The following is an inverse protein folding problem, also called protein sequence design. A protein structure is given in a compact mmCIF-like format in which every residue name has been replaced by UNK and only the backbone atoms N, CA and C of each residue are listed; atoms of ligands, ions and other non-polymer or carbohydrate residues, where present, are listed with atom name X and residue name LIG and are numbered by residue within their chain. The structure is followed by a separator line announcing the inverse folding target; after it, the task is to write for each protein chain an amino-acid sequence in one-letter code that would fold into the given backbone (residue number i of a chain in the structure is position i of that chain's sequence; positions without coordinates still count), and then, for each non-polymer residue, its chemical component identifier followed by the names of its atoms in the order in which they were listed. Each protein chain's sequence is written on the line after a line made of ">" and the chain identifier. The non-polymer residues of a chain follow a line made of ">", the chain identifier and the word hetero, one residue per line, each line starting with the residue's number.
data_IF_957203698633
#
_entry.id   IF_957203698633
#
_cell.length_a   1.000
_cell.length_b   1.000
_cell.length_c   1.000
_cell.angle_alpha   90.00
_cell.angle_beta   90.00
_cell.angle_gamma   90.00
#
_symmetry.space_group_name_H-M   'P 1'
#
loop_
_entity.id
_entity.type
_entity.pdbx_description
1 polymer ?
#
# COMPACT_ATOMS: atom_id res chain seq x y z
N UNK A 1 -21.66 -21.66 22.60
CA UNK A 1 -21.18 -21.54 21.70
C UNK A 1 -20.14 -22.85 20.66
N UNK A 2 -19.05 -22.95 21.98
CA UNK A 2 -17.79 -24.03 21.28
C UNK A 2 -18.32 -25.82 20.82
N UNK A 3 -19.10 -25.91 21.35
CA UNK A 3 -19.74 -27.81 21.12
C UNK A 3 -20.01 -27.30 20.02
N UNK A 4 -20.90 -26.36 19.33
CA UNK A 4 -21.50 -26.40 18.37
C UNK A 4 -20.69 -25.81 16.91
N UNK A 5 -19.70 -25.46 17.51
CA UNK A 5 -18.24 -24.88 16.53
C UNK A 5 -18.21 -25.73 15.64
N UNK A 6 -17.71 -27.15 16.72
CA UNK A 6 -16.91 -28.40 16.55
C UNK A 6 -17.50 -29.24 15.36
N UNK A 7 -18.90 -29.05 15.55
CA UNK A 7 -19.48 -30.31 14.59
C UNK A 7 -20.56 -29.66 13.70
N UNK A 8 -20.79 -28.21 13.74
CA UNK A 8 -21.93 -27.46 12.94
C UNK A 8 -21.54 -27.63 11.18
N UNK A 9 -21.97 -28.20 10.47
CA UNK A 9 -21.85 -28.07 8.81
C UNK A 9 -22.68 -26.82 8.38
N UNK A 10 -21.93 -25.73 7.59
CA UNK A 10 -22.75 -24.17 6.64
C UNK A 10 -22.68 -24.80 5.27
N UNK A 11 -24.05 -24.51 5.08
CA UNK A 11 -24.22 -24.79 3.58
C UNK A 11 -23.34 -23.40 2.82
N UNK A 12 -22.60 -23.91 1.84
CA UNK A 12 -21.39 -23.23 1.72
C UNK A 12 -21.55 -22.93 -0.27
N UNK A 13 -20.80 -22.38 -1.01
CA UNK A 13 -21.00 -22.50 -2.65
C UNK A 13 -19.94 -23.93 -3.00
N UNK A 14 -19.72 -24.82 -1.94
CA UNK A 14 -19.34 -26.00 -2.40
C UNK A 14 -19.62 -27.07 -1.26
N UNK A 15 -20.90 -26.85 -1.61
CA UNK A 15 -21.69 -27.86 -0.36
C UNK A 15 -21.74 -27.11 1.38
N UNK A 16 -21.95 -28.31 2.08
CA UNK A 16 -21.96 -28.27 3.72
C UNK A 16 -20.39 -28.91 4.12
N UNK A 17 -19.47 -27.42 4.72
CA UNK A 17 -18.02 -27.42 5.01
C UNK A 17 -18.34 -26.77 6.67
N UNK A 18 -17.65 -27.90 7.25
CA UNK A 18 -17.44 -27.18 8.60
C UNK A 18 -16.31 -26.33 9.09
N UNK A 19 -16.55 -24.60 9.42
CA UNK A 19 -15.87 -24.01 9.86
C UNK A 19 -14.21 -23.77 10.27
N UNK A 20 -14.77 -25.12 11.16
CA UNK A 20 -13.55 -25.71 12.35
C UNK A 20 -12.29 -26.24 10.78
N UNK A 21 -12.89 -26.12 10.28
CA UNK A 21 -11.73 -27.45 9.24
C UNK A 21 -11.47 -26.44 8.15
N UNK A 22 -12.27 -25.86 7.43
CA UNK A 22 -12.11 -25.19 6.48
C UNK A 22 -12.49 -23.49 6.82
N UNK A 23 -11.45 -22.61 5.43
CA UNK A 23 -11.91 -20.82 6.04
C UNK A 23 -13.44 -20.55 5.18
N UNK A 24 -14.21 -20.47 6.16
CA UNK A 24 -15.33 -20.28 5.33
C UNK A 24 -15.45 -18.70 5.06
N UNK A 25 -15.65 -17.89 4.19
CA UNK A 25 -16.07 -16.59 4.06
C UNK A 25 -17.67 -15.95 4.32
N UNK A 26 -17.88 -14.78 4.35
CA UNK A 26 -19.07 -13.75 4.10
C UNK A 26 -19.13 -13.33 2.78
N UNK A 27 -20.43 -13.29 2.30
CA UNK A 27 -20.55 -12.92 0.77
C UNK A 27 -20.74 -11.28 0.96
N UNK A 28 -20.86 -9.93 0.17
CA UNK A 28 -21.39 -9.21 0.50
C UNK A 28 -23.00 -8.84 0.72
N UNK A 29 -23.75 -9.62 0.70
CA UNK A 29 -25.11 -9.83 1.26
C UNK A 29 -24.52 -9.61 2.78
N UNK A 30 -24.32 -10.47 3.17
CA UNK A 30 -23.75 -10.70 4.67
C UNK A 30 -23.02 -8.90 5.25
N UNK A 31 -23.00 -8.24 4.42
CA UNK A 31 -21.83 -6.75 4.87
C UNK A 31 -20.60 -6.79 4.34
N UNK A 32 -19.95 -7.99 3.73
CA UNK A 32 -18.23 -8.28 3.79
C UNK A 32 -18.44 -6.94 2.90
N UNK A 33 -17.42 -6.12 2.60
CA UNK A 33 -16.82 -5.15 1.96
C UNK A 33 -16.74 -5.42 1.05
N UNK A 34 -16.20 -6.79 0.36
CA UNK A 34 -15.38 -7.09 -1.00
C UNK A 34 -16.25 -7.92 -1.54
N UNK A 35 -16.39 -8.52 -2.70
CA UNK A 35 -16.59 -9.33 -3.35
C UNK A 35 -15.45 -10.42 -3.35
N UNK A 36 -15.39 -11.54 -3.03
CA UNK A 36 -13.95 -11.97 -2.97
C UNK A 36 -14.23 -12.86 -4.22
N UNK A 37 -14.74 -13.77 -5.55
CA UNK A 37 -14.60 -13.88 -6.44
C UNK A 37 -14.17 -12.74 -7.74
N UNK A 38 -14.70 -11.03 -7.25
CA UNK A 38 -14.80 -10.51 -8.22
C UNK A 38 -13.55 -9.92 -7.72
N UNK A 39 -12.99 -9.34 -6.64
CA UNK A 39 -12.24 -8.73 -6.54
C UNK A 39 -10.67 -9.90 -6.03
N UNK A 40 -10.94 -10.84 -5.76
CA UNK A 40 -9.49 -11.98 -5.90
C UNK A 40 -9.99 -12.95 -6.52
N UNK A 41 -10.49 -12.99 -7.79
CA UNK A 41 -10.99 -14.26 -8.44
C UNK A 41 -9.56 -15.57 -8.60
N UNK A 42 -8.66 -15.07 -8.42
CA UNK A 42 -7.51 -16.36 -8.61
C UNK A 42 -7.60 -17.33 -7.62
N UNK A 43 -8.34 -17.02 -6.26
CA UNK A 43 -8.32 -17.73 -4.84
C UNK A 43 -9.59 -18.37 -5.40
N UNK A 44 -9.77 -19.67 -5.12
CA UNK A 44 -11.02 -20.79 -4.79
C UNK A 44 -12.13 -20.55 -3.19
N UNK A 45 -12.34 -19.17 -3.51
CA UNK A 45 -13.33 -19.18 -1.79
C UNK A 45 -14.35 -20.13 -1.69
N UNK A 46 -14.33 -20.09 -0.48
CA UNK A 46 -15.60 -21.22 0.30
C UNK A 46 -16.49 -20.13 1.06
N UNK A 47 -17.37 -19.59 0.12
CA UNK A 47 -18.55 -18.70 0.91
C UNK A 47 -19.69 -19.28 1.07
N UNK A 48 -19.80 -18.47 2.39
CA UNK A 48 -21.42 -18.58 2.67
C UNK A 48 -22.46 -18.41 2.10
N UNK A 49 -23.40 -19.33 1.89
CA UNK A 49 -24.69 -19.48 0.85
C UNK A 49 -25.64 -18.51 1.87
N UNK A 50 -25.56 -17.53 0.53
CA UNK A 50 -26.88 -16.39 0.48
C UNK A 50 -28.42 -17.12 1.08
N UNK A 51 -28.33 -18.04 1.20
CA UNK A 51 -29.78 -18.96 1.24
C UNK A 51 -30.24 -18.28 2.40
N UNK A 52 -29.49 -18.63 3.69
CA UNK A 52 -29.53 -17.60 5.11
C UNK A 52 -29.68 -16.53 5.24
N UNK A 53 -29.93 -15.64 4.38
CA UNK A 53 -30.11 -14.56 4.04
C UNK A 53 -30.98 -13.51 3.61
N UNK A 54 -31.43 -14.64 2.56
CA UNK A 54 -32.73 -14.19 1.40
C UNK A 54 -33.78 -14.05 2.02
N UNK A 55 -33.99 -13.99 3.32
CA UNK A 55 -35.54 -13.47 3.48
C UNK A 55 -35.38 -12.60 4.69
N UNK A 56 -34.08 -11.69 4.53
CA UNK A 56 -33.99 -11.12 5.86
C UNK A 56 -33.82 -9.39 4.73
N UNK A 57 -34.68 -8.67 5.32
CA UNK A 57 -35.08 -7.37 4.95
C UNK A 57 -34.29 -5.99 5.73
N UNK A 58 -34.45 -6.84 7.25
CA UNK A 58 -33.72 -5.58 8.20
C UNK A 58 -32.16 -5.39 8.30
N UNK A 59 -31.77 -4.38 8.27
CA UNK A 59 -30.51 -4.08 9.08
C UNK A 59 -29.75 -4.98 9.88
N UNK A 60 -30.57 -5.19 11.41
CA UNK A 60 -30.12 -5.19 12.42
C UNK A 60 -30.35 -6.93 12.47
N UNK A 61 -31.43 -6.96 11.76
CA UNK A 61 -31.50 -9.31 11.72
C UNK A 61 -30.15 -9.53 11.05
N UNK A 62 -29.76 -8.96 9.41
CA UNK A 62 -28.65 -8.94 9.02
C UNK A 62 -27.09 -8.69 10.04
N UNK A 63 -26.95 -8.04 10.90
CA UNK A 63 -26.11 -7.87 11.61
C UNK A 63 -26.08 -8.97 12.80
N UNK A 64 -27.37 -9.28 13.51
CA UNK A 64 -27.46 -10.23 14.29
C UNK A 64 -26.96 -11.73 13.70
N UNK A 65 -27.08 -11.89 12.64
CA UNK A 65 -26.80 -13.02 12.00
C UNK A 65 -25.29 -13.15 11.11
N UNK A 66 -24.89 -11.96 11.31
CA UNK A 66 -23.43 -12.16 10.94
C UNK A 66 -23.09 -12.46 12.20
N UNK A 67 -23.12 -11.62 13.01
CA UNK A 67 -22.38 -11.73 14.39
C UNK A 67 -22.60 -13.76 14.84
N UNK A 68 -23.77 -13.83 14.51
CA UNK A 68 -24.18 -15.59 15.35
C UNK A 68 -22.96 -16.59 14.19
N UNK A 69 -22.76 -16.26 12.87
CA UNK A 69 -21.75 -16.83 12.06
C UNK A 69 -20.29 -16.84 12.11
N UNK A 70 -20.07 -15.70 12.59
CA UNK A 70 -18.26 -15.46 12.96
C UNK A 70 -18.33 -16.05 14.27
N UNK A 71 -18.99 -16.04 15.34
CA UNK A 71 -19.21 -17.06 16.48
C UNK A 71 -18.74 -18.43 16.05
N UNK A 72 -20.02 -18.78 15.12
CA UNK A 72 -19.21 -20.24 14.40
C UNK A 72 -18.11 -20.47 13.83
N UNK A 73 -17.52 -19.44 13.41
CA UNK A 73 -15.97 -18.92 12.65
C UNK A 73 -15.99 -18.80 11.04
N UNK A 74 -17.07 -18.16 10.70
CA UNK A 74 -17.30 -17.44 9.69
C UNK A 74 -16.79 -15.98 9.72
N UNK A 75 -15.93 -16.39 9.01
CA UNK A 75 -14.75 -14.35 8.57
C UNK A 75 -15.20 -13.95 7.38
N UNK A 76 -14.72 -12.46 7.77
CA UNK A 76 -14.84 -11.70 6.39
C UNK A 76 -13.76 -11.48 5.92
N UNK A 77 -13.45 -11.38 5.11
CA UNK A 77 -12.10 -11.55 3.49
C UNK A 77 -10.73 -12.05 4.39
N UNK A 78 -10.46 -11.00 5.24
CA UNK A 78 -9.03 -11.11 5.75
C UNK A 78 -9.26 -11.17 7.27
N UNK A 79 -10.44 -11.78 8.00
CA UNK A 79 -10.50 -11.20 9.40
C UNK A 79 -10.91 -12.60 10.17
N UNK A 80 -10.08 -12.67 11.33
CA UNK A 80 -9.10 -11.59 12.22
C UNK A 80 -7.78 -12.11 11.47
N UNK A 81 -7.27 -10.59 11.26
CA UNK A 81 -5.58 -11.08 10.60
C UNK A 81 -4.20 -11.45 11.66
N UNK A 82 -4.58 -11.88 12.85
CA UNK A 82 -3.89 -12.86 13.32
C UNK A 82 -3.76 -14.17 13.28
N UNK A 83 -5.20 -14.77 12.70
CA UNK A 83 -4.92 -16.33 11.79
C UNK A 83 -4.76 -16.28 10.47
N UNK A 84 -3.91 -15.86 9.92
CA UNK A 84 -3.46 -15.32 9.06
C UNK A 84 -1.95 -16.80 9.02
N UNK A 85 -2.30 -17.91 7.59
CA UNK A 85 -0.56 -18.19 7.57
C UNK A 85 -0.36 -17.41 6.68
N UNK A 86 1.37 -17.26 6.90
CA UNK A 86 2.19 -16.86 5.73
C UNK A 86 2.20 -17.36 4.60
N UNK A 87 1.48 -18.37 4.41
CA UNK A 87 1.26 -19.08 3.08
C UNK A 87 0.16 -18.69 2.34
N UNK A 88 -0.93 -18.16 3.09
CA UNK A 88 -2.10 -17.52 2.27
C UNK A 88 -1.93 -16.09 1.60
N UNK A 89 -1.10 -15.34 2.72
CA UNK A 89 -0.64 -13.98 2.00
C UNK A 89 0.16 -14.38 1.09
N UNK A 90 1.65 -14.83 1.01
CA UNK A 90 2.60 -15.64 -0.15
C UNK A 90 1.85 -16.22 -1.37
N UNK A 91 0.76 -16.54 -1.23
CA UNK A 91 -0.27 -16.98 -2.37
C UNK A 91 -1.04 -15.93 -2.94
N UNK A 92 -1.13 -15.24 -2.08
CA UNK A 92 -1.88 -13.82 -2.48
C UNK A 92 -1.13 -12.59 -3.56
N UNK A 93 0.57 -12.36 -2.30
CA UNK A 93 1.11 -11.72 -3.48
C UNK A 93 1.97 -12.31 -4.37
N UNK A 94 2.31 -13.95 -4.90
CA UNK A 94 2.77 -14.18 -5.66
C UNK A 94 2.00 -14.32 -6.91
N UNK A 95 0.71 -13.96 -7.17
CA UNK A 95 -0.01 -14.07 -8.51
C UNK A 95 0.35 -12.48 -9.02
N UNK A 96 1.24 -11.44 -8.41
CA UNK A 96 1.85 -10.55 -8.99
C UNK A 96 0.75 -9.63 -9.81
N UNK A 97 -0.21 -9.77 -8.70
CA UNK A 97 -1.60 -8.58 -9.66
C UNK A 97 -1.56 -7.30 -9.35
N UNK A 98 -1.52 -6.02 -9.77
CA UNK A 98 -1.36 -4.72 -9.02
C UNK A 98 -2.84 -4.55 -8.87
N UNK A 99 -3.83 -5.11 -9.87
CA UNK A 99 -5.05 -5.01 -9.07
C UNK A 99 -5.12 -5.99 -7.41
N UNK A 100 -4.72 -7.11 -7.40
CA UNK A 100 -4.86 -7.66 -5.91
C UNK A 100 -4.48 -6.73 -5.12
N UNK A 101 -2.93 -6.59 -5.18
CA UNK A 101 -2.27 -6.00 -3.99
C UNK A 101 -2.63 -4.70 -3.66
N UNK A 102 -3.00 -3.69 -4.57
CA UNK A 102 -3.97 -2.70 -4.14
C UNK A 102 -4.96 -2.82 -3.23
N UNK A 103 -5.48 -4.13 -3.52
CA UNK A 103 -6.86 -4.31 -2.91
C UNK A 103 -6.67 -4.34 -1.20
N UNK A 104 -5.26 -5.90 -1.53
CA UNK A 104 -5.17 -6.13 -0.47
C UNK A 104 -4.43 -4.82 0.73
N UNK A 105 -3.68 -4.02 0.18
CA UNK A 105 -3.08 -2.40 0.63
C UNK A 105 -4.07 -2.08 1.62
N UNK A 106 -5.07 -1.83 0.95
CA UNK A 106 -6.91 -0.81 1.42
C UNK A 106 -6.83 -1.67 2.44
N UNK A 107 -6.97 -3.08 2.34
CA UNK A 107 -8.15 -3.58 3.44
C UNK A 107 -6.86 -4.01 4.99
N UNK A 108 -5.72 -3.95 4.16
CA UNK A 108 -4.73 -4.37 5.55
C UNK A 108 -4.62 -2.73 6.09
N UNK A 109 -4.92 -1.60 5.27
CA UNK A 109 -5.14 -0.50 6.41
C UNK A 109 -6.14 -0.05 6.80
N UNK A 110 -7.12 -0.75 6.71
CA UNK A 110 -8.85 -0.63 6.97
C UNK A 110 -8.47 -1.00 8.31
N UNK A 111 -8.21 -2.45 8.57
CA UNK A 111 -8.33 -2.84 9.90
C UNK A 111 -7.03 -3.37 10.52
N UNK A 112 -6.22 -2.54 10.16
CA UNK A 112 -4.40 -2.58 10.76
C UNK A 112 -5.05 -2.47 12.52
N UNK A 113 -4.54 -3.63 13.13
CA UNK A 113 -3.98 -2.92 14.55
C UNK A 113 -2.71 -3.66 14.95
N UNK A 114 -2.04 -2.97 15.80
CA UNK A 114 -0.76 -3.75 16.36
C UNK A 114 -1.07 -4.37 17.51
N UNK A 115 -0.65 -6.07 17.30
CA UNK A 115 -1.18 -6.89 18.82
C UNK A 115 0.35 -7.38 18.22
N UNK A 116 0.98 -8.03 19.55
CA UNK A 116 2.27 -9.13 19.68
C UNK A 116 2.74 -9.98 18.53
N UNK A 117 0.89 -10.77 18.27
CA UNK A 117 1.24 -11.31 16.54
C UNK A 117 1.60 -10.82 15.79
N UNK A 118 0.69 -9.41 15.63
CA UNK A 118 1.36 -8.58 14.46
C UNK A 118 2.77 -7.99 14.03
N UNK A 119 3.58 -8.19 15.02
CA UNK A 119 4.49 -7.80 14.57
C UNK A 119 6.01 -8.64 13.77
N UNK A 120 5.40 -9.87 14.01
CA UNK A 120 6.18 -10.95 13.15
C UNK A 120 5.57 -10.93 11.46
N UNK A 121 4.12 -10.67 11.54
CA UNK A 121 3.69 -10.13 10.16
C UNK A 121 4.00 -9.01 9.82
N UNK A 122 4.29 -8.12 10.75
CA UNK A 122 4.85 -6.78 10.14
C UNK A 122 5.93 -6.90 9.19
N UNK A 123 7.03 -7.91 10.52
CA UNK A 123 8.26 -7.72 9.40
C UNK A 123 8.14 -8.90 8.17
N UNK A 124 7.54 -9.61 7.85
CA UNK A 124 7.09 -10.40 6.79
C UNK A 124 6.78 -9.44 5.35
N UNK A 125 5.54 -8.73 5.96
CA UNK A 125 4.94 -7.40 5.31
C UNK A 125 6.08 -6.59 4.51
N UNK A 126 7.17 -6.08 5.08
CA UNK A 126 8.46 -5.50 5.11
C UNK A 126 9.14 -5.52 3.78
N UNK A 127 9.49 -7.29 4.07
CA UNK A 127 10.69 -8.50 3.51
C UNK A 127 9.75 -8.75 1.76
N UNK A 128 8.63 -8.60 2.10
CA UNK A 128 7.73 -9.12 0.93
C UNK A 128 7.62 -8.03 -0.25
N UNK A 129 7.88 -8.71 -1.31
CA UNK A 129 7.74 -7.79 -2.72
C UNK A 129 5.79 -7.55 -3.06
N UNK A 130 5.19 -6.99 -2.83
CA UNK A 130 3.42 -6.67 -2.74
C UNK A 130 3.16 -5.07 -2.98
N UNK A 131 3.78 -4.31 -2.04
CA UNK A 131 3.26 -3.11 -2.07
C UNK A 131 3.37 -2.30 -3.75
N UNK A 132 2.27 -1.71 -3.97
CA UNK A 132 1.99 -1.16 -5.32
C UNK A 132 2.70 0.41 -5.18
N UNK A 133 3.61 0.81 -6.28
CA UNK A 133 4.28 1.75 -6.40
C UNK A 133 3.96 2.19 -7.71
N UNK A 134 4.22 3.44 -8.00
CA UNK A 134 4.39 4.46 -8.79
C UNK A 134 5.40 5.15 -8.91
N UNK A 135 6.78 5.21 -9.95
CA UNK A 135 7.56 5.61 -9.92
C UNK A 135 7.59 6.42 -11.42
N UNK A 136 8.35 7.52 -11.88
CA UNK A 136 8.81 7.89 -13.27
C UNK A 136 10.27 7.40 -13.75
N UNK A 137 10.67 6.96 -14.79
CA UNK A 137 11.74 6.17 -15.50
C UNK A 137 12.11 7.08 -16.55
N UNK A 138 13.38 7.57 -17.41
CA UNK A 138 13.97 8.87 -18.20
C UNK A 138 14.81 7.89 -19.29
N UNK A 139 14.46 8.27 -20.43
CA UNK A 139 14.78 7.52 -21.86
C UNK A 139 15.07 9.04 -22.56
N UNK A 140 16.10 9.42 -22.85
CA UNK A 140 16.67 10.02 -23.75
C UNK A 140 16.31 9.56 -25.27
N UNK A 141 15.48 10.33 -25.89
CA UNK A 141 15.12 10.43 -27.27
C UNK A 141 15.98 10.73 -28.10
N UNK A 142 17.04 10.44 -28.87
CA UNK A 142 17.55 10.90 -29.90
C UNK A 142 17.41 11.28 -31.11
N UNK A 143 16.42 11.40 -31.64
CA UNK A 143 15.72 11.36 -32.52
C UNK A 143 15.27 12.74 -32.39
N UNK A 144 14.44 12.74 -31.02
CA UNK A 144 13.77 14.23 -31.44
C UNK A 144 14.22 15.62 -30.52
N UNK A 145 15.50 14.56 -29.91
CA UNK A 145 16.46 15.17 -28.73
C UNK A 145 15.28 15.78 -27.28
N UNK A 146 14.95 15.06 -27.15
CA UNK A 146 13.56 15.10 -26.11
C UNK A 146 13.95 13.92 -24.80
N UNK A 147 13.46 14.13 -23.82
CA UNK A 147 13.52 13.24 -22.80
C UNK A 147 12.27 12.50 -22.59
N UNK A 148 11.93 11.15 -22.67
CA UNK A 148 10.58 11.08 -22.73
C UNK A 148 10.05 10.31 -21.11
N UNK A 149 9.22 10.58 -20.38
CA UNK A 149 8.79 10.26 -19.23
C UNK A 149 8.33 9.14 -19.08
N UNK A 150 8.60 8.02 -18.69
CA UNK A 150 7.87 7.11 -18.80
C UNK A 150 6.93 6.36 -17.16
N UNK A 151 5.93 6.56 -17.07
CA UNK A 151 5.22 6.34 -15.33
C UNK A 151 5.44 4.92 -15.44
N UNK A 152 6.09 4.21 -14.49
CA UNK A 152 6.20 2.48 -14.22
C UNK A 152 5.01 2.54 -12.96
N UNK A 153 4.41 1.54 -13.35
CA UNK A 153 3.59 0.77 -11.95
C UNK A 153 3.83 -0.34 -11.93
N UNK A 154 4.38 -0.70 -10.46
CA UNK A 154 5.14 -2.16 -10.36
C UNK A 154 4.91 -2.25 -8.36
N UNK A 155 5.47 -3.72 -8.08
CA UNK A 155 5.68 -3.88 -6.71
C UNK A 155 6.77 -4.01 -6.10
N UNK A 156 6.72 -3.59 -4.83
CA UNK A 156 7.88 -3.37 -4.40
C UNK A 156 8.03 -3.57 -2.55
N UNK A 157 9.44 -3.48 -1.95
CA UNK A 157 9.36 -3.68 -0.72
C UNK A 157 9.05 -2.45 0.12
N UNK A 158 8.48 -2.47 1.03
CA UNK A 158 8.03 -1.16 1.76
C UNK A 158 9.70 -0.23 2.02
N UNK A 159 10.50 -0.34 1.76
CA UNK A 159 11.81 0.47 1.61
C UNK A 159 11.76 1.75 0.63
N UNK A 160 12.18 2.53 0.88
CA UNK A 160 12.18 3.99 0.68
C UNK A 160 11.04 4.48 -0.31
N UNK A 161 10.03 3.96 0.22
CA UNK A 161 8.82 4.32 -0.57
C UNK A 161 7.80 5.46 -0.04
N UNK A 162 7.52 6.63 -0.35
CA UNK A 162 6.69 7.75 -0.25
C UNK A 162 5.39 7.90 -0.03
N UNK A 163 4.98 8.14 0.86
CA UNK A 163 3.61 8.62 0.35
C UNK A 163 3.05 10.27 -0.02
N UNK A 164 2.31 10.07 -0.89
CA UNK A 164 2.17 10.98 -1.90
C UNK A 164 1.30 12.26 -1.43
N UNK A 165 2.13 12.93 -0.33
CA UNK A 165 1.87 14.09 0.22
C UNK A 165 1.94 15.72 -0.73
N UNK A 166 1.22 16.39 -0.67
CA UNK A 166 1.75 18.19 -1.69
C UNK A 166 3.28 18.43 -1.13
N UNK A 167 3.78 18.34 -0.09
CA UNK A 167 4.88 18.83 0.32
C UNK A 167 6.16 17.94 0.01
N UNK A 168 5.99 16.44 -0.24
CA UNK A 168 6.98 15.51 -1.04
C UNK A 168 6.55 15.76 -2.05
N UNK A 169 5.45 15.85 -3.43
CA UNK A 169 5.34 16.17 -4.32
C UNK A 169 6.36 17.00 -4.73
N UNK A 170 5.88 18.42 -3.81
CA UNK A 170 6.47 19.85 -4.51
C UNK A 170 8.31 19.61 -4.15
N UNK A 171 8.97 18.89 -3.08
CA UNK A 171 10.57 18.61 -3.10
C UNK A 171 10.73 17.69 -3.90
N UNK A 172 10.37 16.60 -4.32
CA UNK A 172 11.20 15.31 -5.22
C UNK A 172 10.61 14.73 -6.51
N UNK A 173 9.23 15.81 -6.70
CA UNK A 173 8.35 15.51 -7.75
C UNK A 173 8.32 14.27 -8.38
N UNK A 174 9.04 13.70 -9.01
CA UNK A 174 8.60 12.48 -10.30
C UNK A 174 9.90 11.54 -9.66
N UNK A 175 10.69 12.01 -8.71
CA UNK A 175 12.55 11.48 -8.91
C UNK A 175 12.73 10.57 -7.86
N UNK A 176 11.13 9.79 -7.00
CA UNK A 176 11.40 8.89 -6.02
C UNK A 176 9.96 8.23 -6.30
N UNK A 177 9.81 7.37 -5.52
CA UNK A 177 8.96 6.09 -5.64
C UNK A 177 7.74 6.24 -4.89
N UNK A 178 6.53 6.47 -5.14
CA UNK A 178 5.35 6.38 -4.41
C UNK A 178 4.75 5.78 -4.43
N UNK A 179 3.77 5.01 -3.15
CA UNK A 179 2.61 4.05 -3.02
C UNK A 179 1.71 4.92 -4.10
N UNK A 180 0.80 3.12 -4.55
CA UNK A 180 0.29 3.65 -5.48
C UNK A 180 -1.41 3.23 -4.79
N UNK A 181 -1.53 3.74 -3.96
CA UNK A 181 -2.71 3.35 -2.96
C UNK A 181 -3.28 4.67 -2.19
N UNK A 182 -4.28 5.13 -2.19
CA UNK A 182 -5.02 6.13 -1.02
C UNK A 182 -4.51 5.61 0.97
N UNK A 183 -3.92 6.98 1.12
CA UNK A 183 -3.56 6.43 2.53
C UNK A 183 -4.47 6.80 3.00
N UNK A 184 -5.24 6.48 4.10
CA UNK A 184 -6.45 7.46 5.00
C UNK A 184 -5.21 8.04 5.99
N UNK A 185 -5.86 9.36 6.54
CA UNK A 185 -4.98 10.41 7.26
C UNK A 185 -4.86 9.59 8.77
N UNK A 186 -5.58 8.08 9.34
CA UNK A 186 -5.65 8.74 10.44
C UNK A 186 -5.60 6.86 10.46
N UNK A 187 -4.79 6.35 10.05
CA UNK A 187 -3.90 5.24 9.07
C UNK A 187 -2.76 4.82 10.19
N UNK A 188 -2.66 3.86 11.10
CA UNK A 188 -0.97 3.61 11.81
C UNK A 188 -0.20 2.92 11.13
N UNK A 189 -0.94 2.34 10.02
CA UNK A 189 -0.55 1.24 9.10
C UNK A 189 1.06 1.42 7.63
N UNK A 190 0.33 2.37 6.77
CA UNK A 190 1.60 3.13 6.49
C UNK A 190 2.83 3.68 7.09
N UNK A 191 2.80 4.06 8.27
CA UNK A 191 4.25 4.34 9.44
C UNK A 191 4.67 3.39 9.99
N UNK A 192 3.67 1.89 10.78
CA UNK A 192 4.11 0.62 10.76
C UNK A 192 4.90 0.56 9.69
N UNK A 193 4.47 0.11 8.45
CA UNK A 193 4.82 -0.67 7.65
C UNK A 193 6.33 0.29 7.17
N UNK A 194 6.47 1.39 7.48
CA UNK A 194 7.59 2.27 7.34
C UNK A 194 7.49 3.04 6.11
N UNK A 195 6.37 3.41 5.75
CA UNK A 195 6.48 4.34 4.74
C UNK A 195 6.59 5.93 4.47
N UNK A 196 7.74 6.32 4.07
CA UNK A 196 7.74 8.14 4.52
C UNK A 196 6.93 9.04 3.69
N UNK A 197 6.04 9.21 4.93
CA UNK A 197 5.22 10.52 5.30
C UNK A 197 5.94 11.98 5.27
N UNK A 198 6.96 12.27 5.82
CA UNK A 198 7.62 12.94 6.09
C UNK A 198 8.57 13.22 6.07
N UNK A 199 9.57 14.91 5.33
CA UNK A 199 10.86 14.81 4.84
C UNK A 199 11.42 15.98 5.75
N UNK A 200 12.38 15.36 5.98
CA UNK A 200 13.54 15.89 6.78
C UNK A 200 14.52 16.90 5.90
N UNK A 201 15.63 17.65 6.46
CA UNK A 201 16.39 18.44 5.89
C UNK A 201 17.60 17.44 5.41
N UNK A 202 17.93 16.68 5.80
CA UNK A 202 18.67 15.53 5.72
C UNK A 202 18.61 14.89 4.11
N UNK A 203 17.04 14.48 4.05
CA UNK A 203 16.88 13.70 3.15
C UNK A 203 16.84 14.39 2.04
N UNK A 204 16.15 15.42 2.08
CA UNK A 204 16.67 16.56 1.10
C UNK A 204 17.56 16.56 0.59
N UNK A 205 19.04 17.06 1.53
CA UNK A 205 20.22 17.34 1.19
C UNK A 205 20.93 16.24 0.77
N UNK A 206 20.58 15.06 1.26
CA UNK A 206 20.87 13.72 0.55
C UNK A 206 20.43 13.37 -0.54
N UNK A 207 19.35 13.88 -1.12
CA UNK A 207 18.27 13.75 -2.63
C UNK A 207 19.16 14.35 -3.80
N UNK A 208 19.60 15.70 -2.90
CA UNK A 208 20.23 16.80 -4.02
C UNK A 208 21.13 15.91 -4.19
N UNK A 209 22.20 15.93 -3.16
CA UNK A 209 23.67 15.26 -3.66
C UNK A 209 24.12 14.16 -4.62
N UNK A 210 22.84 13.47 -4.18
CA UNK A 210 22.43 11.74 -4.99
C UNK A 210 22.27 12.57 -6.65
N UNK A 211 21.31 13.50 -6.61
CA UNK A 211 20.81 13.97 -8.10
C UNK A 211 21.88 14.86 -8.96
N UNK A 212 22.83 15.67 -7.99
CA UNK A 212 24.06 16.30 -8.46
C UNK A 212 25.31 14.94 -8.56
N UNK A 213 25.34 14.22 -8.38
CA UNK A 213 26.18 12.90 -8.81
C UNK A 213 25.85 11.79 -9.95
N UNK A 214 24.75 12.05 -10.58
CA UNK A 214 24.08 11.48 -11.82
C UNK A 214 24.77 12.37 -12.58
N UNK A 215 24.93 11.36 -14.04
CA UNK A 215 25.53 12.25 -14.95
C UNK A 215 24.22 12.55 -15.87
N UNK A 216 23.42 12.50 -15.91
CA UNK A 216 22.04 13.02 -16.42
C UNK A 216 20.77 13.06 -15.46
N UNK A 217 20.00 14.45 -15.17
CA UNK A 217 18.93 14.43 -14.39
C UNK A 217 18.27 15.64 -14.76
N UNK A 218 17.01 14.99 -14.99
CA UNK A 218 16.00 16.09 -16.11
C UNK A 218 14.81 16.31 -14.92
N UNK A 219 14.90 17.41 -15.49
CA UNK A 219 13.64 18.43 -13.53
C UNK A 219 13.55 19.78 -14.16
N UNK A 220 12.63 20.45 -13.99
CA UNK A 220 11.93 21.64 -14.49
C UNK A 220 12.87 22.36 -13.26
N UNK A 221 12.93 24.09 -13.91
CA UNK A 221 13.63 24.75 -12.87
C UNK A 221 12.35 25.19 -11.84
N UNK A 222 11.35 25.18 -12.13
CA UNK A 222 10.39 25.26 -10.59
C UNK A 222 10.69 24.27 -9.32
N UNK A 223 10.64 23.25 -9.70
CA UNK A 223 11.23 22.47 -9.15
C UNK A 223 12.83 22.62 -8.27
N UNK A 224 13.70 22.84 -9.12
CA UNK A 224 15.10 23.23 -8.50
C UNK A 224 15.03 24.69 -7.02
N UNK A 225 13.96 25.54 -8.02
CA UNK A 225 13.57 26.70 -6.98
C UNK A 225 12.56 26.14 -5.71
N UNK A 226 11.95 25.32 -5.69
CA UNK A 226 11.09 24.66 -4.61
C UNK A 226 11.90 24.09 -3.44
N UNK A 227 13.21 23.07 -4.08
CA UNK A 227 14.07 22.63 -3.43
C UNK A 227 15.20 23.94 -3.11
N UNK A 228 16.08 24.82 -3.17
CA UNK A 228 16.39 25.28 -2.47
C UNK A 228 15.91 26.30 -1.77
N UNK A 229 14.43 27.66 -2.07
CA UNK A 229 13.83 27.90 -1.35
C UNK A 229 13.79 26.93 0.28
N UNK A 230 13.18 25.41 -0.16
CA UNK A 230 12.83 24.36 1.24
C UNK A 230 14.42 24.72 2.29
N UNK A 231 15.76 24.33 1.44
CA UNK A 231 16.85 24.62 2.30
C UNK A 231 17.42 25.79 3.09
N UNK A 232 16.88 27.21 1.87
CA UNK A 232 17.02 27.92 2.56
C UNK A 232 16.30 28.45 3.78
N UNK A 233 15.09 28.21 3.88
CA UNK A 233 13.87 28.47 4.90
C UNK A 233 14.29 27.97 6.07
N UNK A 234 14.81 26.18 6.36
CA UNK A 234 14.54 25.10 7.26
C UNK A 234 16.72 25.67 7.63
N UNK A 235 17.87 26.07 7.16
CA UNK A 235 19.00 26.14 7.22
C UNK A 235 19.42 27.67 7.88
N UNK A 236 20.19 27.58 8.69
CA UNK A 236 20.86 28.83 9.21
C UNK A 236 21.96 28.81 8.25
N UNK A 237 22.30 30.14 8.53
CA UNK A 237 23.46 30.99 7.05
C UNK A 237 24.99 29.88 7.23
N UNK A 238 25.53 29.61 8.49
CA UNK A 238 26.64 29.25 9.18
C UNK A 238 26.36 27.49 8.53
N UNK A 239 25.21 26.88 8.39
CA UNK A 239 25.39 25.87 8.25
C UNK A 239 24.88 25.61 6.67
N UNK A 240 24.65 26.64 5.77
CA UNK A 240 24.60 26.62 4.75
C UNK A 240 25.88 26.99 3.98
N UNK A 241 26.74 27.94 4.58
CA UNK A 241 28.03 28.01 4.23
C UNK A 241 29.23 26.42 3.99
N UNK A 242 28.53 25.59 5.19
CA UNK A 242 29.67 24.68 5.19
C UNK A 242 28.56 23.35 4.65
N UNK A 243 27.75 23.43 4.10
CA UNK A 243 27.22 22.85 3.14
C UNK A 243 27.51 22.78 2.13
N UNK A 244 27.77 24.09 1.28
CA UNK A 244 28.32 24.79 0.12
C UNK A 244 29.78 23.92 0.05
N UNK A 245 30.25 24.38 1.14
CA UNK A 245 31.98 24.18 1.30
C UNK A 245 32.05 22.70 1.25
N UNK A 246 31.08 21.64 1.47
CA UNK A 246 31.12 20.21 1.56
C UNK A 246 30.61 19.90 0.64
N UNK A 247 29.45 20.01 0.25
CA UNK A 247 29.05 19.20 -0.94
C UNK A 247 28.44 19.78 -2.35
N UNK A 248 28.27 18.96 -3.57
CA UNK A 248 27.99 19.54 -4.74
C UNK A 248 26.48 19.61 -4.74
N UNK A 249 25.88 20.67 -4.37
CA UNK A 249 24.42 21.49 -4.34
C UNK A 249 23.78 21.92 -5.32
N UNK A 250 24.95 22.60 -5.97
CA UNK A 250 24.07 23.77 -7.00
C UNK A 250 24.38 22.32 -8.39
N UNK A 251 22.62 22.56 -8.68
CA UNK A 251 22.33 21.99 -9.90
C UNK A 251 21.62 22.75 -10.81
N UNK A 252 21.71 23.13 -11.80
CA UNK A 252 21.48 23.68 -13.27
C UNK A 252 20.76 22.54 -14.11
N UNK A 253 19.37 23.08 -14.00
CA UNK A 253 18.23 21.89 -14.89
C UNK A 253 18.58 22.12 -16.52
N UNK A 254 18.30 21.25 -16.99
CA UNK A 254 18.57 20.62 -18.36
C UNK A 254 17.02 21.27 -18.77
N UNK A 255 16.12 22.21 -19.19
CA UNK A 255 14.92 22.13 -19.34
C UNK A 255 14.23 20.93 -19.91
N UNK A 256 13.45 20.33 -19.64
CA UNK A 256 12.75 19.47 -20.15
C UNK A 256 11.37 19.74 -20.49
N UNK A 257 11.31 20.95 -20.35
CA UNK A 257 10.01 22.09 -21.14
C UNK A 257 10.54 22.13 -22.46
N UNK A 258 10.17 21.24 -23.12
CA UNK A 258 9.38 21.16 -24.49
C UNK A 258 8.31 22.55 -24.54
N UNK A 259 7.66 23.69 -25.44
CA UNK A 259 6.82 24.21 -24.79
C UNK A 259 5.75 23.47 -25.35
#
# INVERSE_FOLDING_TARGET
>A
MSRLKSIVQLLTNKNFQQPTQTSIHFTPKYGNPYDLLKDFSTYNWILLSDEYIMNISSSNERKKLHQFFSELGVSDFLFPIDNWTYEQFDSLINIQSMSINKRLFTILQENWVITKETELFLKHLKDSIWIPTIHSSYSYNEQLDQVDINKICELNQSNNIYIKTKQIQKLFEQHVTYVDVEIDSNSSFANDLGLIEHITLDDVISMLTHWCKKSIFYTSLSHMQNIYNYIYQNMSRNELQDLINTKPIFFVPIDSSVD
#
